data_IF_447007807773
#
_entry.id   IF_447007807773
#
_cell.length_a   1.000
_cell.length_b   1.000
_cell.length_c   1.000
_cell.angle_alpha   90.00
_cell.angle_beta   90.00
_cell.angle_gamma   90.00
#
_symmetry.space_group_name_H-M   'P 1'
#
loop_
_entity.id
_entity.type
_entity.pdbx_description
1 polymer ?
#
# COMPACT_ATOMS: atom_id res chain seq x y z
N UNK A 1 32.72 34.67 -31.09
CA UNK A 1 32.85 35.11 -29.74
C UNK A 1 31.14 35.02 -28.70
N UNK A 2 29.94 34.89 -29.13
CA UNK A 2 28.98 34.67 -28.55
C UNK A 2 28.48 33.47 -28.19
N UNK A 3 28.89 32.26 -28.66
CA UNK A 3 28.65 31.02 -28.57
C UNK A 3 29.06 30.40 -27.02
N UNK A 4 30.28 30.72 -26.52
CA UNK A 4 30.14 30.76 -25.06
C UNK A 4 29.09 30.83 -23.75
N UNK A 5 28.12 32.10 -24.26
CA UNK A 5 27.52 32.15 -23.56
C UNK A 5 25.91 31.19 -23.29
N UNK A 6 25.93 30.82 -24.68
CA UNK A 6 24.71 29.76 -24.40
C UNK A 6 24.59 28.83 -24.47
N UNK A 7 26.07 27.86 -24.79
CA UNK A 7 26.24 25.81 -24.18
C UNK A 7 26.31 26.60 -22.34
N UNK A 8 27.06 27.40 -22.25
CA UNK A 8 27.26 27.74 -20.15
C UNK A 8 26.05 27.54 -19.84
N UNK A 9 25.02 27.74 -19.99
CA UNK A 9 23.87 28.39 -18.97
C UNK A 9 23.07 27.32 -17.71
N UNK A 10 23.80 26.11 -17.81
CA UNK A 10 23.81 25.07 -16.46
C UNK A 10 25.11 24.54 -16.32
N UNK A 11 25.25 24.09 -16.93
CA UNK A 11 26.52 22.96 -16.72
C UNK A 11 27.82 23.82 -16.06
N UNK A 12 28.60 24.62 -16.70
CA UNK A 12 29.73 25.45 -16.61
C UNK A 12 29.81 26.44 -14.97
N UNK A 13 28.75 27.04 -15.07
CA UNK A 13 28.12 28.11 -14.01
C UNK A 13 27.92 27.28 -12.98
N UNK A 14 27.72 26.26 -13.03
CA UNK A 14 27.44 24.91 -11.49
C UNK A 14 28.62 24.50 -11.37
N UNK A 15 29.74 24.40 -12.28
CA UNK A 15 30.93 24.03 -12.16
C UNK A 15 31.69 24.71 -11.54
N UNK A 16 31.47 25.93 -12.08
CA UNK A 16 32.54 27.43 -11.23
C UNK A 16 31.90 27.49 -10.00
N UNK A 17 30.67 27.66 -9.67
CA UNK A 17 30.14 27.64 -8.23
C UNK A 17 31.12 26.73 -7.16
N UNK A 18 30.73 25.34 -7.77
CA UNK A 18 31.42 24.35 -6.78
C UNK A 18 32.72 24.70 -6.63
N UNK A 19 33.49 24.72 -7.69
CA UNK A 19 34.95 25.32 -7.48
C UNK A 19 34.96 26.10 -6.19
N UNK A 20 34.63 27.23 -6.13
CA UNK A 20 35.11 28.16 -5.39
C UNK A 20 34.39 27.84 -4.56
N UNK A 21 33.13 26.94 -3.94
CA UNK A 21 32.73 26.47 -2.62
C UNK A 21 33.79 25.55 -2.12
N UNK A 22 34.57 25.17 -3.36
CA UNK A 22 35.32 23.71 -2.75
C UNK A 22 36.68 24.39 -2.15
N UNK A 23 37.06 25.65 -2.86
CA UNK A 23 38.25 26.29 -2.44
C UNK A 23 37.87 26.87 -0.77
N UNK A 24 36.99 27.42 -1.24
CA UNK A 24 36.74 28.22 0.72
C UNK A 24 36.23 26.73 1.57
N UNK A 25 35.89 26.00 1.02
CA UNK A 25 35.06 25.06 2.29
C UNK A 25 36.25 23.36 2.08
N UNK A 26 37.01 23.74 1.14
CA UNK A 26 37.76 22.23 0.52
C UNK A 26 37.16 21.23 -0.07
N UNK A 27 37.59 20.40 -0.41
CA UNK A 27 37.40 19.05 -1.61
C UNK A 27 36.64 18.27 -0.20
N UNK A 28 37.43 17.95 0.91
CA UNK A 28 36.79 16.92 1.93
C UNK A 28 35.20 17.29 2.69
N UNK A 29 35.07 18.40 2.64
CA UNK A 29 33.71 18.91 3.64
C UNK A 29 33.02 18.55 3.02
N UNK A 30 32.86 19.28 1.79
CA UNK A 30 30.94 18.90 0.52
C UNK A 30 30.71 17.58 0.81
N UNK A 31 31.48 16.42 0.31
CA UNK A 31 30.95 15.21 0.73
C UNK A 31 31.22 14.40 2.25
N UNK A 32 31.88 14.67 3.38
CA UNK A 32 31.49 14.47 4.61
C UNK A 32 29.87 15.00 4.86
N UNK A 33 30.01 16.47 5.09
CA UNK A 33 28.88 17.40 4.67
C UNK A 33 27.80 17.02 3.84
N UNK A 34 27.76 16.23 2.30
CA UNK A 34 27.03 15.34 2.04
C UNK A 34 26.19 14.30 2.86
N UNK A 35 27.43 12.72 3.17
CA UNK A 35 27.07 12.48 3.83
C UNK A 35 26.21 12.20 5.50
N UNK A 36 26.80 12.87 6.18
CA UNK A 36 25.90 13.72 7.27
C UNK A 36 24.74 13.96 7.09
N UNK A 37 24.38 14.44 6.14
CA UNK A 37 23.10 14.91 5.60
C UNK A 37 22.15 14.33 5.26
N UNK A 38 22.82 13.76 4.46
CA UNK A 38 21.96 12.26 3.75
C UNK A 38 21.69 10.83 4.82
N UNK A 39 22.58 10.53 5.32
CA UNK A 39 22.18 9.64 6.58
C UNK A 39 21.39 10.68 7.78
N UNK A 40 21.28 11.53 7.96
CA UNK A 40 20.32 12.31 9.20
C UNK A 40 19.05 12.25 7.83
N UNK A 41 18.87 12.36 6.88
CA UNK A 41 17.08 12.31 5.61
C UNK A 41 16.87 11.06 5.62
N UNK A 42 17.81 9.87 5.57
CA UNK A 42 17.19 8.59 5.37
C UNK A 42 16.54 7.94 7.01
N UNK A 43 17.32 8.51 7.94
CA UNK A 43 16.63 8.16 9.07
C UNK A 43 15.33 8.87 9.61
N UNK A 44 15.41 10.08 9.13
CA UNK A 44 13.95 11.42 8.92
C UNK A 44 13.17 10.21 8.29
N UNK A 45 13.29 9.97 7.26
CA UNK A 45 12.18 9.28 6.52
C UNK A 45 12.03 8.31 6.66
N UNK A 46 12.84 7.24 7.20
CA UNK A 46 12.42 6.03 7.60
C UNK A 46 11.33 6.20 9.26
N UNK A 47 11.85 7.21 9.97
CA UNK A 47 11.06 7.13 11.26
C UNK A 47 9.76 7.92 11.00
N UNK A 48 9.47 9.07 9.84
CA UNK A 48 8.62 9.15 9.31
C UNK A 48 7.45 8.49 8.69
N UNK A 49 7.80 7.11 8.00
CA UNK A 49 7.06 5.68 7.31
C UNK A 49 6.76 4.96 8.60
N UNK A 50 7.48 5.03 9.26
CA UNK A 50 7.19 4.03 10.45
C UNK A 50 6.31 4.64 11.39
N UNK A 51 5.67 6.12 12.03
CA UNK A 51 5.10 6.58 12.32
C UNK A 51 4.12 6.54 11.37
N UNK A 52 3.67 6.71 10.23
CA UNK A 52 2.66 6.96 9.06
C UNK A 52 1.63 5.77 9.32
N UNK A 53 2.80 4.21 9.35
CA UNK A 53 2.16 3.47 8.73
C UNK A 53 1.47 2.76 10.66
N UNK A 54 2.30 3.06 11.54
CA UNK A 54 1.33 2.96 13.19
C UNK A 54 0.15 3.58 12.93
N UNK A 55 -0.13 4.56 12.51
CA UNK A 55 -1.28 5.63 12.69
C UNK A 55 -1.96 5.19 11.84
N UNK A 56 -1.96 5.00 10.03
CA UNK A 56 -2.94 4.05 9.31
C UNK A 56 -3.41 2.54 9.89
N UNK A 57 -2.54 1.94 10.72
CA UNK A 57 -2.67 0.88 11.41
C UNK A 57 -3.73 1.28 12.59
N UNK A 58 -3.59 2.05 13.21
CA UNK A 58 -4.14 2.36 14.37
C UNK A 58 -5.70 2.66 14.04
N UNK A 59 -5.70 3.66 13.15
CA UNK A 59 -7.39 4.42 12.01
C UNK A 59 -7.65 3.09 11.60
N UNK A 60 -6.77 2.18 10.55
CA UNK A 60 -7.63 0.92 10.27
C UNK A 60 -7.83 -0.38 11.29
N UNK A 61 -7.95 -0.27 12.82
CA UNK A 61 -8.03 -1.23 13.68
C UNK A 61 -9.64 -1.43 13.47
N UNK A 62 -9.98 -2.69 12.57
CA UNK A 62 -11.56 -2.63 12.54
C UNK A 62 -12.02 -3.18 13.80
N UNK A 63 -12.98 -1.98 14.63
CA UNK A 63 -13.76 -2.81 15.76
C UNK A 63 -14.31 -4.08 14.99
N UNK A 64 -14.71 -4.97 15.67
CA UNK A 64 -15.09 -6.19 15.44
C UNK A 64 -16.12 -6.04 14.66
N UNK A 65 -16.27 -6.59 13.18
CA UNK A 65 -17.64 -6.95 12.64
C UNK A 65 -18.52 -7.40 13.59
N UNK A 66 -19.86 -6.99 14.41
CA UNK A 66 -20.46 -7.68 15.04
C UNK A 66 -21.02 -9.08 14.57
N UNK A 67 -20.51 -10.11 15.23
CA UNK A 67 -20.87 -11.02 14.63
C UNK A 67 -22.62 -11.26 13.50
N UNK A 68 -22.58 -12.23 12.46
CA UNK A 68 -23.55 -12.35 11.39
C UNK A 68 -24.98 -12.76 11.89
N UNK A 69 -25.84 -11.63 12.09
CA UNK A 69 -27.53 -12.13 12.83
C UNK A 69 -27.69 -13.61 11.78
N UNK A 70 -27.50 -14.65 12.57
CA UNK A 70 -28.15 -15.74 12.62
C UNK A 70 -29.80 -15.76 12.38
N UNK A 71 -29.66 -16.06 10.88
CA UNK A 71 -30.85 -15.92 9.71
C UNK A 71 -31.34 -17.46 11.18
N UNK A 72 -32.80 -17.33 11.80
CA UNK A 72 -33.66 -18.13 11.98
C UNK A 72 -33.56 -19.52 10.58
N UNK A 73 -33.06 -20.76 10.65
CA UNK A 73 -33.54 -21.87 9.95
C UNK A 73 -33.78 -21.67 8.44
N UNK A 74 -32.34 -22.09 7.88
CA UNK A 74 -33.41 -22.66 6.38
C UNK A 74 -33.85 -24.13 6.52
N UNK A 75 -34.83 -24.45 6.54
CA UNK A 75 -35.37 -25.58 7.10
C UNK A 75 -34.65 -26.69 5.48
N UNK A 76 -34.34 -27.79 6.00
CA UNK A 76 -33.64 -28.75 4.27
C UNK A 76 -34.21 -29.01 3.62
N UNK A 77 -34.13 -28.07 2.51
CA UNK A 77 -34.61 -28.68 1.39
C UNK A 77 -33.93 -29.88 0.53
N UNK A 78 -33.85 -30.95 1.73
CA UNK A 78 -33.32 -32.28 1.33
C UNK A 78 -34.67 -33.09 0.73
N UNK A 79 -35.30 -33.15 -0.57
CA UNK A 79 -36.40 -33.24 -1.21
C UNK A 79 -36.35 -33.61 -2.46
N UNK A 80 -35.19 -34.21 -3.28
CA UNK A 80 -34.62 -34.70 -4.35
C UNK A 80 -33.83 -35.51 -4.23
N UNK A 81 -33.88 -36.65 -4.15
CA UNK A 81 -33.58 -38.21 -4.41
C UNK A 81 -33.56 -39.18 -3.02
N UNK A 82 -34.63 -39.64 -3.06
CA UNK A 82 -34.74 -41.66 -3.10
C UNK A 82 -35.84 -41.94 -3.40
N UNK A 83 -36.00 -42.31 -4.23
CA UNK A 83 -36.27 -44.32 -4.30
C UNK A 83 -37.43 -44.54 -4.07
N UNK A 84 -38.41 -44.93 -4.98
CA UNK A 84 -38.82 -46.18 -5.33
C UNK A 84 -40.64 -46.83 -4.47
N UNK A 85 -41.57 -46.53 -5.14
CA UNK A 85 -42.84 -47.53 -5.06
C UNK A 85 -42.56 -48.62 -4.04
N UNK A 86 -43.75 -48.92 -3.37
CA UNK A 86 -44.70 -49.60 -4.05
C UNK A 86 -45.78 -49.53 -2.80
N UNK A 87 -47.21 -50.09 -3.61
CA UNK A 87 -48.52 -50.87 -2.85
C UNK A 87 -49.69 -50.47 -2.52
N UNK A 88 -50.52 -50.75 -3.09
CA UNK A 88 -51.80 -51.34 -3.14
C UNK A 88 -52.70 -50.71 -2.53
N UNK A 89 -53.83 -50.79 -3.69
CA UNK A 89 -55.18 -51.41 -3.96
C UNK A 89 -55.98 -50.56 -2.77
N UNK A 90 -57.06 -49.48 -3.16
CA UNK A 90 -58.90 -50.02 -2.79
C UNK A 90 -59.71 -49.49 -3.89
N UNK A 91 -60.37 -50.39 -4.49
CA UNK A 91 -61.96 -49.97 -5.16
C UNK A 91 -62.22 -48.55 -5.72
N UNK A 92 -62.96 -48.79 -6.87
CA UNK A 92 -63.82 -48.10 -7.71
C UNK A 92 -64.81 -47.93 -6.77
N UNK A 93 -66.01 -46.90 -6.67
CA UNK A 93 -66.73 -46.32 -8.15
C UNK A 93 -67.54 -45.59 -8.13
N UNK A 94 -67.62 -45.86 -9.81
CA UNK A 94 -69.10 -45.50 -10.56
C UNK A 94 -69.93 -44.70 -9.12
N UNK A 95 -70.62 -43.53 -10.18
CA UNK A 95 -71.67 -42.90 -9.97
C UNK A 95 -71.99 -41.55 -10.82
#
# INVERSE_FOLDING_TARGET
MTTIFAGFIGGWELVLILAVVLILFGAKKLPELARGLGQGIKEFKKASTDITSELHRSLEEPVSPPPPPQRPVQRPEAVANATTEPHKTDSAPKA
#
